data_IF_398430260968
#
_entry.id   IF_398430260968
#
_cell.length_a   1.000
_cell.length_b   1.000
_cell.length_c   1.000
_cell.angle_alpha   90.00
_cell.angle_beta   90.00
_cell.angle_gamma   90.00
#
_symmetry.space_group_name_H-M   'P 1'
#
loop_
_entity.id
_entity.type
_entity.pdbx_description
1 polymer ?
#
# COMPACT_ATOMS: atom_id res chain seq x y z
N UNK A 1 -10.73 56.91 -60.45
CA UNK A 1 -10.80 58.53 -59.60
C UNK A 1 -12.21 58.35 -58.75
N UNK A 2 -12.46 58.14 -57.46
CA UNK A 2 -11.32 58.56 -56.64
C UNK A 2 -11.63 57.48 -55.13
N UNK A 3 -10.29 57.27 -54.10
CA UNK A 3 -10.23 57.93 -53.04
C UNK A 3 -11.27 57.32 -52.12
N UNK A 4 -11.00 56.36 -51.16
CA UNK A 4 -10.41 56.44 -50.19
C UNK A 4 -11.27 57.44 -48.75
N UNK A 5 -11.45 57.02 -47.32
CA UNK A 5 -10.55 57.49 -46.53
C UNK A 5 -10.70 55.91 -45.48
N UNK A 6 -9.33 56.48 -44.85
CA UNK A 6 -9.20 55.30 -43.58
C UNK A 6 -9.13 56.35 -42.22
N UNK A 7 -9.76 56.03 -41.04
CA UNK A 7 -8.93 56.63 -40.04
C UNK A 7 -8.94 55.35 -38.96
N UNK A 8 -7.31 55.15 -38.18
CA UNK A 8 -7.05 54.68 -37.51
C UNK A 8 -7.43 55.04 -35.74
N UNK A 9 -7.91 53.86 -35.24
CA UNK A 9 -6.85 53.96 -33.51
C UNK A 9 -7.41 52.42 -33.05
N UNK A 10 -5.84 52.27 -32.71
CA UNK A 10 -5.57 51.00 -32.14
C UNK A 10 -5.08 51.22 -30.30
N UNK A 11 -5.00 50.41 -29.45
CA UNK A 11 -4.64 50.58 -28.25
C UNK A 11 -5.92 50.59 -27.15
N UNK A 12 -6.00 49.83 -26.01
CA UNK A 12 -4.79 48.92 -25.33
C UNK A 12 -5.58 48.10 -24.64
N UNK A 13 -4.38 47.15 -23.82
CA UNK A 13 -3.99 46.00 -23.00
C UNK A 13 -5.68 45.19 -22.67
N UNK A 14 -4.72 44.13 -21.81
CA UNK A 14 -3.83 43.23 -21.10
C UNK A 14 -4.01 41.84 -21.36
N UNK A 15 -2.70 40.98 -21.70
CA UNK A 15 -2.76 39.88 -21.77
C UNK A 15 -1.42 39.80 -20.63
N UNK A 16 -1.52 39.15 -19.49
CA UNK A 16 -0.71 38.54 -18.51
C UNK A 16 -0.98 37.31 -17.66
N UNK A 17 -0.45 35.98 -17.56
CA UNK A 17 1.24 35.42 -17.84
C UNK A 17 0.58 33.74 -17.64
N UNK A 18 1.26 33.09 -18.03
CA UNK A 18 1.51 32.15 -17.63
C UNK A 18 2.90 31.68 -17.84
N UNK A 19 3.73 31.49 -16.71
CA UNK A 19 4.99 31.72 -16.23
C UNK A 19 5.49 30.57 -16.43
N UNK A 20 6.42 29.69 -17.28
CA UNK A 20 7.34 28.73 -17.15
C UNK A 20 8.62 28.92 -17.12
N UNK A 21 9.65 29.09 -16.31
CA UNK A 21 10.66 29.29 -16.21
C UNK A 21 11.47 28.20 -17.22
N UNK A 22 12.14 28.42 -18.37
CA UNK A 22 13.25 27.97 -18.80
C UNK A 22 14.35 28.87 -18.98
N UNK A 23 15.14 28.31 -18.19
CA UNK A 23 16.33 28.77 -18.69
C UNK A 23 17.52 28.48 -19.43
N UNK A 24 17.62 29.96 -20.30
CA UNK A 24 18.50 30.12 -21.24
C UNK A 24 19.11 30.34 -21.35
N UNK A 25 20.75 29.82 -21.10
CA UNK A 25 22.03 30.11 -21.46
C UNK A 25 22.50 31.32 -22.47
N UNK A 26 23.32 32.34 -21.57
CA UNK A 26 23.43 33.72 -22.91
C UNK A 26 24.98 33.12 -24.06
N UNK A 27 24.74 33.54 -24.95
CA UNK A 27 25.59 33.29 -26.12
C UNK A 27 27.03 34.53 -26.36
N UNK A 28 28.16 34.02 -26.39
CA UNK A 28 29.22 34.84 -26.87
C UNK A 28 29.04 36.17 -27.46
N UNK A 29 29.60 36.85 -27.35
CA UNK A 29 30.78 38.00 -27.76
C UNK A 29 31.06 38.57 -26.90
N UNK A 30 32.42 39.51 -27.13
CA UNK A 30 33.87 38.97 -28.07
C UNK A 30 34.82 40.21 -27.43
N UNK A 31 35.78 39.67 -27.03
CA UNK A 31 37.18 40.96 -27.08
C UNK A 31 37.50 41.57 -25.25
N UNK A 32 38.35 41.35 -24.83
CA UNK A 32 40.36 41.16 -25.22
C UNK A 32 40.99 41.83 -24.06
N UNK A 33 42.06 40.88 -24.14
CA UNK A 33 43.72 40.94 -23.50
C UNK A 33 43.61 41.15 -21.65
N UNK A 34 44.34 40.35 -21.47
CA UNK A 34 45.25 40.98 -19.88
C UNK A 34 45.05 39.95 -18.96
N UNK A 35 46.46 38.81 -19.38
CA UNK A 35 46.78 37.59 -18.44
C UNK A 35 47.47 37.82 -16.86
N UNK A 36 47.21 36.90 -16.51
CA UNK A 36 48.11 36.14 -15.70
C UNK A 36 47.88 34.91 -14.78
N UNK A 37 49.15 34.04 -14.82
CA UNK A 37 48.95 32.67 -14.35
C UNK A 37 48.31 33.01 -12.82
N UNK A 38 47.50 31.16 -13.27
CA UNK A 38 47.19 30.66 -11.84
C UNK A 38 46.29 29.52 -12.12
N UNK A 39 46.52 28.30 -12.05
CA UNK A 39 46.41 26.94 -12.05
C UNK A 39 45.60 26.94 -10.91
N UNK A 40 44.00 26.50 -11.33
CA UNK A 40 42.71 26.41 -10.77
C UNK A 40 42.06 24.97 -11.55
N UNK A 41 42.43 23.75 -10.59
CA UNK A 41 41.44 22.27 -10.88
C UNK A 41 39.97 23.14 -10.78
N UNK A 42 39.19 22.90 -11.36
CA UNK A 42 37.57 22.78 -11.66
C UNK A 42 37.30 21.40 -11.52
N UNK A 43 37.33 20.10 -10.97
CA UNK A 43 36.34 19.18 -10.69
C UNK A 43 35.70 18.97 -10.02
N UNK A 44 34.38 18.62 -10.47
CA UNK A 44 33.54 17.94 -9.85
C UNK A 44 33.21 17.84 -8.33
N UNK A 45 33.10 19.05 -7.75
CA UNK A 45 32.85 18.37 -5.98
C UNK A 45 31.60 18.76 -5.32
N UNK A 46 30.38 17.96 -5.83
CA UNK A 46 29.24 17.66 -5.95
C UNK A 46 28.50 15.89 -5.33
N UNK A 47 29.50 15.63 -5.76
CA UNK A 47 29.12 13.86 -5.96
C UNK A 47 30.26 12.82 -4.72
N UNK A 48 31.22 13.78 -4.07
CA UNK A 48 32.22 12.86 -3.24
C UNK A 48 31.71 12.87 -1.80
N UNK A 49 30.84 13.56 -1.42
CA UNK A 49 30.32 13.39 0.31
C UNK A 49 29.36 12.81 0.54
N UNK A 50 28.41 12.71 -0.51
CA UNK A 50 27.54 11.05 -0.77
C UNK A 50 28.29 9.42 -0.65
N UNK A 51 29.37 9.32 -1.61
CA UNK A 51 29.60 8.56 -2.25
C UNK A 51 30.37 7.87 -0.41
N UNK A 52 31.60 8.80 -0.05
CA UNK A 52 32.01 8.39 1.24
C UNK A 52 31.18 7.98 2.04
N UNK A 53 30.25 8.64 2.48
CA UNK A 53 29.08 8.31 3.24
C UNK A 53 28.30 6.63 2.89
N UNK A 54 27.96 6.33 2.17
CA UNK A 54 27.61 5.49 1.64
C UNK A 54 28.85 3.81 1.53
N UNK A 55 29.80 4.52 0.86
CA UNK A 55 30.88 3.51 1.29
C UNK A 55 31.45 3.16 2.74
N UNK A 56 31.60 4.19 3.53
CA UNK A 56 31.66 4.50 5.11
C UNK A 56 30.54 3.05 5.66
N UNK A 57 29.00 3.36 4.86
CA UNK A 57 27.83 2.45 5.56
C UNK A 57 28.01 1.05 5.29
N UNK A 58 28.59 0.89 4.29
CA UNK A 58 28.90 -0.54 3.23
C UNK A 58 30.04 -1.15 4.37
N UNK A 59 31.24 -0.28 4.47
CA UNK A 59 32.07 -0.94 5.41
C UNK A 59 31.58 -1.40 6.54
N UNK A 60 31.00 -0.61 7.47
CA UNK A 60 30.20 -0.58 8.68
C UNK A 60 29.66 -2.12 8.64
N UNK A 61 28.94 -2.25 7.49
CA UNK A 61 27.93 -4.10 6.98
C UNK A 61 29.12 -4.66 7.42
N UNK A 62 29.75 -4.42 6.43
CA UNK A 62 30.78 -6.08 6.59
C UNK A 62 31.18 -6.26 7.63
N UNK A 63 31.78 -4.92 8.50
CA UNK A 63 32.59 -5.49 9.63
C UNK A 63 31.10 -5.95 10.86
N UNK A 64 30.15 -5.89 10.99
CA UNK A 64 28.76 -6.36 11.72
C UNK A 64 28.69 -7.90 10.82
N UNK A 65 29.07 -8.15 9.67
CA UNK A 65 28.50 -9.00 9.42
C UNK A 65 29.64 -10.20 9.24
N UNK A 66 30.63 -9.88 9.33
CA UNK A 66 31.94 -10.52 9.55
C UNK A 66 31.83 -11.10 11.51
N UNK A 67 31.67 -10.15 12.47
CA UNK A 67 31.02 -10.59 13.97
C UNK A 67 30.16 -11.14 14.37
N UNK A 68 29.13 -11.55 13.17
CA UNK A 68 28.45 -12.47 13.39
C UNK A 68 28.68 -13.79 13.16
N UNK A 69 29.62 -13.92 12.33
CA UNK A 69 29.79 -15.48 11.63
C UNK A 69 31.05 -16.06 12.64
N UNK A 70 31.32 -15.47 13.87
CA UNK A 70 32.49 -16.31 14.05
C UNK A 70 32.12 -16.50 16.07
N UNK A 71 30.82 -17.37 16.02
CA UNK A 71 31.09 -18.14 17.38
C UNK A 71 29.64 -19.26 17.25
N UNK A 72 30.47 -20.45 16.39
CA UNK A 72 30.12 -21.54 16.64
C UNK A 72 31.28 -22.70 16.27
N UNK A 73 31.91 -23.32 17.39
CA UNK A 73 32.43 -24.52 17.47
C UNK A 73 33.07 -24.44 18.80
N UNK A 74 32.71 -25.27 19.56
CA UNK A 74 32.88 -26.48 20.95
C UNK A 74 34.49 -27.10 20.30
N UNK A 75 35.44 -27.50 21.50
CA UNK A 75 35.31 -27.57 22.79
C UNK A 75 36.59 -28.63 23.42
N UNK A 76 37.36 -27.81 24.42
CA UNK A 76 37.49 -29.05 25.13
C UNK A 76 38.62 -28.52 25.71
N UNK A 77 39.33 -28.56 27.23
CA UNK A 77 40.14 -29.51 27.98
C UNK A 77 41.01 -28.30 28.58
N UNK A 78 40.66 -27.99 30.01
CA UNK A 78 41.49 -28.04 31.22
C UNK A 78 42.61 -27.13 31.00
N UNK A 79 43.05 -26.16 32.31
CA UNK A 79 43.17 -26.42 33.68
C UNK A 79 44.88 -25.13 33.58
N UNK A 80 44.63 -24.90 35.15
CA UNK A 80 45.53 -24.27 35.52
C UNK A 80 46.17 -22.74 35.24
N UNK A 81 45.64 -22.08 36.09
CA UNK A 81 46.86 -20.84 36.92
C UNK A 81 48.18 -20.46 36.73
N UNK A 82 48.26 -19.52 37.18
CA UNK A 82 49.71 -19.02 37.60
C UNK A 82 49.45 -17.39 37.74
N UNK A 83 49.11 -16.40 38.84
CA UNK A 83 49.93 -15.94 39.73
C UNK A 83 50.81 -14.51 39.40
N UNK A 84 50.64 -13.53 40.46
CA UNK A 84 51.64 -12.83 41.09
C UNK A 84 51.60 -11.74 39.71
N UNK A 85 51.89 -10.24 40.77
CA UNK A 85 51.63 -9.96 41.72
C UNK A 85 51.98 -7.89 42.02
N UNK A 86 51.45 -7.59 43.03
CA UNK A 86 52.09 -6.77 43.74
C UNK A 86 53.33 -5.38 42.67
N UNK A 87 52.78 -4.31 42.76
CA UNK A 87 53.24 -3.63 44.24
C UNK A 87 52.95 -2.05 44.12
N UNK A 88 52.86 -1.64 45.13
CA UNK A 88 52.41 -0.29 45.70
C UNK A 88 53.48 1.08 45.93
N UNK A 89 53.55 2.30 46.36
CA UNK A 89 53.51 3.66 47.01
C UNK A 89 54.03 4.47 45.95
N UNK A 90 52.96 5.46 46.38
CA UNK A 90 53.23 6.68 47.23
C UNK A 90 53.96 7.78 46.80
N UNK A 91 53.58 8.93 46.61
CA UNK A 91 53.93 10.14 47.15
C UNK A 91 53.30 11.52 46.91
N UNK A 92 52.93 12.31 47.87
CA UNK A 92 51.86 13.23 47.98
C UNK A 92 52.37 14.70 47.72
N UNK A 93 51.20 14.95 46.67
CA UNK A 93 50.97 16.58 46.79
C UNK A 93 50.04 17.49 46.70
N UNK A 94 49.22 18.80 47.84
CA UNK A 94 48.09 19.44 47.91
C UNK A 94 47.72 20.03 46.57
N UNK A 95 46.78 20.45 46.29
CA UNK A 95 45.99 21.96 46.46
C UNK A 95 44.43 21.39 45.48
N UNK A 96 43.46 21.97 46.40
CA UNK A 96 42.11 22.70 46.25
C UNK A 96 41.45 22.86 44.61
N UNK A 97 40.46 22.23 44.61
CA UNK A 97 39.47 22.73 43.59
C UNK A 97 38.38 22.13 42.50
N UNK A 98 37.06 22.30 43.44
CA UNK A 98 35.85 22.05 42.15
C UNK A 98 35.62 20.66 42.25
N UNK A 99 34.60 20.11 42.27
CA UNK A 99 33.42 19.08 42.60
C UNK A 99 32.78 19.45 41.02
N UNK A 100 33.11 18.61 40.02
CA UNK A 100 32.03 18.59 39.14
C UNK A 100 31.16 17.55 38.98
N UNK A 101 29.97 17.29 38.75
CA UNK A 101 29.02 16.14 39.37
C UNK A 101 29.33 15.50 37.94
N UNK A 102 29.83 14.10 37.69
CA UNK A 102 29.77 12.70 36.85
C UNK A 102 28.10 12.69 36.40
N UNK A 103 27.32 13.28 35.49
CA UNK A 103 26.30 12.68 35.44
C UNK A 103 26.78 11.37 34.52
N UNK A 104 26.89 9.96 34.77
CA UNK A 104 26.85 8.66 34.31
C UNK A 104 26.06 9.16 33.47
N UNK A 105 25.38 8.85 32.22
CA UNK A 105 24.19 8.66 31.40
C UNK A 105 24.14 6.89 30.85
N UNK A 106 23.23 6.27 31.87
CA UNK A 106 23.55 4.77 31.67
C UNK A 106 21.98 5.14 30.64
N UNK A 107 22.83 4.36 29.51
CA UNK A 107 21.78 4.02 28.36
C UNK A 107 21.20 3.11 28.85
N UNK A 108 19.75 3.25 29.14
CA UNK A 108 18.75 2.70 29.46
C UNK A 108 18.10 2.10 28.22
N UNK A 109 18.25 1.32 27.29
CA UNK A 109 17.84 0.59 26.15
C UNK A 109 16.59 -0.07 26.82
N UNK A 110 15.66 0.60 27.01
CA UNK A 110 13.80 0.38 27.40
C UNK A 110 13.46 0.13 26.08
N UNK A 111 13.85 -1.16 25.48
CA UNK A 111 13.06 -2.81 24.73
C UNK A 111 11.22 -2.18 25.73
N UNK A 112 10.59 -0.85 26.00
CA UNK A 112 9.16 -1.42 25.64
C UNK A 112 8.55 -2.37 25.20
N UNK A 113 7.89 -3.08 25.38
CA UNK A 113 7.12 -4.49 24.46
C UNK A 113 5.58 -2.77 24.47
N UNK A 114 5.30 -2.28 24.26
CA UNK A 114 4.30 -2.17 23.46
C UNK A 114 2.93 -2.65 23.11
N UNK A 115 1.95 -3.08 24.21
CA UNK A 115 0.33 -4.01 23.75
C UNK A 115 -0.22 -3.55 22.23
N UNK A 116 0.22 -3.73 20.98
CA UNK A 116 -0.74 -3.56 20.39
C UNK A 116 -2.10 -4.11 20.28
N UNK A 117 -2.57 -4.95 21.22
CA UNK A 117 -3.90 -5.39 21.40
C UNK A 117 -4.57 -4.07 21.73
N UNK A 118 -4.21 -3.02 22.15
CA UNK A 118 -4.94 -1.79 22.68
C UNK A 118 -5.12 -0.84 21.79
N UNK A 119 -4.77 -0.61 20.57
CA UNK A 119 -4.37 0.07 19.58
C UNK A 119 -5.41 -0.15 18.66
N UNK A 120 -6.56 1.30 18.82
CA UNK A 120 -7.43 1.48 17.83
C UNK A 120 -6.95 2.20 16.56
N UNK A 121 -8.22 1.53 15.42
CA UNK A 121 -8.04 2.20 14.50
C UNK A 121 -8.28 3.84 14.42
N UNK A 122 -9.18 3.94 14.68
CA UNK A 122 -9.91 5.21 15.05
C UNK A 122 -8.96 6.75 15.46
N UNK A 123 -7.77 5.61 16.31
CA UNK A 123 -7.00 6.64 17.38
C UNK A 123 -5.49 7.10 16.50
N UNK A 124 -5.13 6.12 14.71
CA UNK A 124 -4.41 6.35 14.13
C UNK A 124 -5.10 7.23 12.94
N UNK A 125 -6.11 7.01 12.91
CA UNK A 125 -6.85 8.34 12.07
C UNK A 125 -7.07 9.57 12.42
N UNK A 126 -7.47 9.61 13.83
CA UNK A 126 -7.41 10.86 14.74
C UNK A 126 -5.95 11.49 14.77
N UNK A 127 -5.01 10.82 14.70
CA UNK A 127 -3.96 11.16 14.76
C UNK A 127 -3.27 11.62 13.49
N UNK A 128 -3.41 10.97 12.19
CA UNK A 128 -3.23 11.37 11.16
C UNK A 128 -3.02 12.65 10.59
N UNK A 129 -4.61 13.09 10.83
CA UNK A 129 -5.26 14.04 10.66
C UNK A 129 -4.93 15.43 11.42
N UNK A 130 -4.46 14.98 12.87
CA UNK A 130 -4.13 15.73 13.92
C UNK A 130 -2.94 16.50 13.21
N UNK A 131 -2.08 15.89 12.42
CA UNK A 131 -0.96 15.83 12.69
C UNK A 131 -0.44 16.03 11.16
N UNK A 132 -1.55 16.45 10.35
CA UNK A 132 -1.28 16.53 8.81
C UNK A 132 -0.63 15.36 8.21
N UNK A 133 -1.08 14.23 8.33
CA UNK A 133 -0.26 13.35 7.73
C UNK A 133 -1.31 13.08 6.44
N UNK A 134 -2.74 12.67 7.03
CA UNK A 134 -3.82 12.51 5.77
C UNK A 134 -5.07 12.84 5.84
N UNK A 135 -5.79 13.22 4.99
CA UNK A 135 -7.39 14.09 5.09
C UNK A 135 -7.84 13.59 4.46
N UNK A 136 -9.07 13.06 4.56
CA UNK A 136 -10.56 13.19 3.61
C UNK A 136 -10.18 14.06 2.52
N UNK A 137 -10.13 13.58 1.02
CA UNK A 137 -10.12 14.73 0.18
C UNK A 137 -11.43 15.43 -0.10
N UNK A 138 -11.06 16.91 -0.12
CA UNK A 138 -12.70 17.55 -0.67
C UNK A 138 -13.17 17.99 0.77
N UNK A 139 -12.83 18.11 1.93
CA UNK A 139 -13.36 17.58 3.34
C UNK A 139 -14.38 18.59 3.32
N UNK A 140 -14.13 19.76 2.66
CA UNK A 140 -14.72 21.08 3.03
C UNK A 140 -15.80 21.00 2.17
N UNK A 141 -16.36 20.36 1.09
CA UNK A 141 -17.63 20.05 0.40
C UNK A 141 -18.04 18.69 0.61
N UNK A 142 -17.74 18.40 1.62
CA UNK A 142 -18.45 16.84 1.87
C UNK A 142 -17.47 15.30 1.63
N UNK A 143 -16.49 15.97 0.68
CA UNK A 143 -15.73 14.63 -0.13
C UNK A 143 -16.42 13.71 -0.80
N UNK A 144 -15.36 12.90 -1.15
CA UNK A 144 -15.95 11.56 -1.35
C UNK A 144 -15.49 10.14 -1.23
N UNK A 145 -16.24 9.26 -0.76
CA UNK A 145 -15.82 8.20 -0.05
C UNK A 145 -14.57 7.51 -1.07
N UNK A 146 -13.16 7.12 0.41
CA UNK A 146 -11.95 6.21 -0.63
C UNK A 146 -10.86 7.20 -1.55
N UNK A 147 -11.37 8.74 -1.24
CA UNK A 147 -10.26 9.93 -1.78
C UNK A 147 -9.32 10.53 -0.60
N UNK A 148 -8.25 10.97 -0.72
CA UNK A 148 -7.45 11.02 0.46
C UNK A 148 -6.37 11.96 -0.07
N UNK A 149 -6.06 13.11 0.81
CA UNK A 149 -5.21 14.12 0.68
C UNK A 149 -3.77 13.95 1.65
N UNK A 150 -2.44 14.12 0.93
CA UNK A 150 -1.48 13.52 1.99
C UNK A 150 -0.99 15.24 2.59
N UNK A 151 -1.38 15.27 3.79
CA UNK A 151 -0.82 16.71 4.35
C UNK A 151 0.96 16.99 4.60
N UNK A 152 1.09 17.95 5.24
CA UNK A 152 3.10 17.97 4.63
C UNK A 152 3.80 16.93 4.83
N UNK A 153 3.55 16.27 5.89
CA UNK A 153 4.42 15.54 6.72
C UNK A 153 4.22 14.49 6.29
N UNK A 154 2.79 14.05 5.95
CA UNK A 154 2.44 12.54 4.83
C UNK A 154 2.62 12.73 3.63
N UNK A 155 3.37 13.50 3.15
CA UNK A 155 3.78 14.20 1.40
C UNK A 155 5.34 13.30 2.20
N UNK A 156 5.92 14.17 2.49
CA UNK A 156 7.21 14.05 3.15
C UNK A 156 7.68 12.29 3.51
N UNK A 157 6.32 11.57 4.41
CA UNK A 157 6.85 10.22 4.43
C UNK A 157 6.47 9.51 3.34
N UNK A 158 5.29 9.39 2.56
CA UNK A 158 5.24 8.55 1.21
C UNK A 158 6.33 8.97 0.45
N UNK A 159 7.03 10.19 0.14
CA UNK A 159 7.86 10.01 -0.47
C UNK A 159 9.79 9.39 -0.42
N UNK A 160 9.44 9.81 1.14
CA UNK A 160 10.70 9.05 1.58
C UNK A 160 10.48 7.24 1.40
N UNK A 161 9.04 6.67 1.73
CA UNK A 161 8.88 5.04 1.29
C UNK A 161 9.19 4.72 -0.09
N UNK A 162 8.94 5.85 -1.21
CA UNK A 162 8.71 5.89 -3.01
C UNK A 162 10.24 5.27 -2.82
N UNK A 163 11.09 5.96 -2.20
CA UNK A 163 12.57 6.82 -2.89
C UNK A 163 13.54 5.51 -1.94
N UNK A 164 12.94 5.04 -0.86
CA UNK A 164 13.54 3.81 -0.45
C UNK A 164 13.75 2.90 -1.95
N UNK A 165 12.08 2.69 -1.62
CA UNK A 165 11.66 1.73 -2.92
C UNK A 165 12.68 1.66 -4.21
N UNK A 166 12.47 3.03 -4.85
CA UNK A 166 13.56 3.16 -5.74
C UNK A 166 14.91 2.75 -5.87
N UNK A 167 15.45 3.19 -4.51
CA UNK A 167 16.73 2.67 -4.23
C UNK A 167 17.22 1.36 -4.11
N UNK A 168 16.48 0.79 -3.63
CA UNK A 168 16.49 -0.62 -3.08
C UNK A 168 16.12 -1.55 -4.82
N UNK A 169 15.27 -1.65 -5.05
CA UNK A 169 15.09 -2.26 -6.14
C UNK A 169 15.49 -2.04 -7.85
N UNK A 170 15.81 -0.69 -7.63
CA UNK A 170 16.11 0.06 -9.14
C UNK A 170 17.27 0.65 -9.47
N UNK A 171 17.89 0.99 -8.00
CA UNK A 171 19.14 1.71 -8.17
C UNK A 171 20.22 0.64 -7.56
N UNK A 172 20.16 0.42 -6.80
CA UNK A 172 20.97 -1.21 -6.32
C UNK A 172 21.17 -1.99 -7.04
N UNK A 173 19.87 -2.45 -7.84
CA UNK A 173 20.17 -3.58 -8.77
C UNK A 173 20.64 -3.17 -10.16
N UNK A 174 21.28 -4.40 -10.83
CA UNK A 174 22.04 -4.10 -11.77
C UNK A 174 20.89 -4.62 -13.25
N UNK A 175 20.29 -5.62 -12.49
CA UNK A 175 18.75 -6.37 -13.34
C UNK A 175 17.55 -5.62 -13.36
N UNK A 176 17.12 -4.59 -13.15
CA UNK A 176 16.01 -3.48 -12.95
C UNK A 176 16.07 -2.25 -13.61
N UNK A 177 15.40 -2.10 -14.56
CA UNK A 177 15.42 -0.76 -14.63
C UNK A 177 13.54 0.02 -14.62
N UNK A 178 13.64 1.13 -14.50
CA UNK A 178 12.65 1.78 -14.30
C UNK A 178 11.93 2.17 -15.50
N UNK A 179 10.30 2.51 -15.52
CA UNK A 179 9.40 2.82 -16.47
C UNK A 179 8.43 3.93 -16.03
N UNK A 180 7.90 4.68 -16.10
CA UNK A 180 6.73 5.68 -16.16
C UNK A 180 5.53 6.10 -17.23
N UNK A 181 4.78 4.25 -17.13
CA UNK A 181 3.44 4.75 -18.58
C UNK A 181 2.34 5.69 -17.92
N UNK A 182 1.47 6.10 -19.12
CA UNK A 182 0.43 6.93 -18.67
C UNK A 182 -0.53 6.12 -17.81
N UNK A 183 -1.41 6.80 -17.38
CA UNK A 183 -2.84 6.58 -16.26
C UNK A 183 -3.76 5.78 -17.48
N UNK A 184 -3.77 6.73 -18.63
CA UNK A 184 -4.79 6.20 -19.30
C UNK A 184 -4.13 5.27 -20.31
N UNK A 185 -4.90 4.29 -21.07
CA UNK A 185 -4.52 3.47 -22.00
C UNK A 185 -5.80 3.29 -22.89
N UNK A 186 -5.26 2.72 -24.07
CA UNK A 186 -5.97 2.17 -25.32
C UNK A 186 -7.47 1.45 -24.80
N UNK A 187 -8.54 1.43 -24.49
CA UNK A 187 -9.20 -0.12 -24.17
C UNK A 187 -8.81 -1.46 -24.66
N UNK A 188 -8.11 -1.67 -25.79
CA UNK A 188 -7.60 -3.00 -26.11
C UNK A 188 -6.61 -3.68 -24.94
N UNK A 189 -6.11 -2.53 -24.39
CA UNK A 189 -5.11 -3.28 -23.60
C UNK A 189 -5.88 -4.07 -22.15
N UNK A 190 -7.11 -3.28 -21.65
CA UNK A 190 -7.79 -4.13 -20.72
C UNK A 190 -8.49 -4.79 -21.09
N UNK A 191 -8.92 -4.89 -22.45
CA UNK A 191 -9.64 -6.26 -23.05
C UNK A 191 -8.75 -7.51 -23.31
N UNK A 192 -7.57 -7.04 -23.71
CA UNK A 192 -6.59 -8.23 -23.82
C UNK A 192 -6.08 -8.59 -22.29
N UNK A 193 -5.92 -8.03 -21.46
CA UNK A 193 -5.76 -8.21 -20.20
C UNK A 193 -7.03 -8.60 -19.43
N UNK A 194 -8.14 -9.43 -19.79
CA UNK A 194 -9.08 -9.18 -19.04
C UNK A 194 -9.84 -8.60 -18.04
N UNK A 195 -9.72 -7.43 -17.95
CA UNK A 195 -9.95 -6.30 -16.63
C UNK A 195 -11.47 -5.89 -17.43
N UNK A 196 -11.56 -5.95 -18.85
CA UNK A 196 -12.99 -5.53 -19.12
C UNK A 196 -14.14 -6.35 -18.69
N UNK A 197 -13.73 -7.82 -18.79
CA UNK A 197 -14.62 -8.59 -18.52
C UNK A 197 -14.31 -9.38 -17.24
N UNK A 198 -13.69 -9.63 -16.42
CA UNK A 198 -12.95 -10.14 -15.20
C UNK A 198 -13.31 -8.95 -13.91
N UNK A 199 -13.17 -7.77 -14.33
CA UNK A 199 -12.80 -6.89 -12.91
C UNK A 199 -13.86 -6.25 -12.37
N UNK A 200 -14.83 -7.09 -12.10
CA UNK A 200 -15.98 -6.84 -11.07
C UNK A 200 -16.36 -7.49 -9.83
N UNK A 201 -16.85 -6.73 -8.78
CA UNK A 201 -17.38 -6.70 -7.84
C UNK A 201 -18.51 -7.53 -8.07
N UNK A 202 -19.01 -8.37 -7.01
CA UNK A 202 -20.76 -8.85 -6.69
C UNK A 202 -21.35 -7.57 -5.74
N UNK A 203 -22.55 -7.03 -6.73
CA UNK A 203 -22.65 -6.02 -6.10
C UNK A 203 -24.25 -6.02 -5.74
N UNK A 204 -24.74 -5.57 -4.84
CA UNK A 204 -26.29 -5.25 -3.98
C UNK A 204 -26.59 -4.04 -3.78
N UNK A 205 -27.87 -3.47 -4.17
CA UNK A 205 -28.55 -2.12 -4.07
C UNK A 205 -29.39 -2.48 -3.36
N UNK A 206 -29.57 -1.48 -2.14
CA UNK A 206 -30.52 -1.20 -1.31
C UNK A 206 -31.53 -0.28 -2.27
N UNK A 207 -33.15 -0.79 -1.88
CA UNK A 207 -34.01 -0.22 -3.16
C UNK A 207 -34.71 1.59 -2.28
N UNK A 208 -34.65 1.41 -0.86
CA UNK A 208 -35.58 2.22 -0.10
C UNK A 208 -33.70 3.22 0.32
N UNK A 209 -32.48 2.58 0.60
CA UNK A 209 -31.64 3.67 0.79
C UNK A 209 -30.75 4.20 -0.16
N UNK A 210 -31.03 3.11 -1.40
CA UNK A 210 -29.89 3.46 -2.26
C UNK A 210 -28.58 3.41 -1.97
N UNK A 211 -28.28 2.95 -0.76
CA UNK A 211 -26.65 2.56 -0.50
C UNK A 211 -26.68 1.23 -1.23
N UNK A 212 -24.98 0.68 -1.86
CA UNK A 212 -24.42 -0.03 -2.49
C UNK A 212 -23.66 -0.58 -1.51
N UNK A 213 -23.55 -2.02 -1.58
CA UNK A 213 -22.67 -3.25 -0.89
C UNK A 213 -22.20 -4.37 -1.63
N UNK A 214 -21.40 -4.62 -1.23
CA UNK A 214 -20.50 -5.69 -1.94
C UNK A 214 -21.36 -7.20 -1.30
N UNK A 215 -21.89 -8.08 -2.23
CA UNK A 215 -22.39 -9.61 -2.24
C UNK A 215 -21.92 -10.40 -1.47
N UNK A 216 -20.47 -10.39 -1.74
CA UNK A 216 -19.67 -11.26 -1.03
C UNK A 216 -19.10 -10.74 0.37
N UNK A 217 -19.29 -9.66 0.10
CA UNK A 217 -18.96 -9.12 1.78
C UNK A 217 -20.33 -8.84 3.00
N UNK A 218 -21.29 -9.26 2.71
CA UNK A 218 -22.28 -9.16 2.80
C UNK A 218 -22.79 -10.85 3.22
N UNK A 219 -23.48 -11.53 5.03
CA UNK A 219 -23.73 -12.53 4.99
C UNK A 219 -25.04 -12.63 5.35
N UNK A 220 -25.49 -13.25 5.28
CA UNK A 220 -26.80 -13.89 5.80
C UNK A 220 -26.89 -15.10 6.63
N UNK A 221 -28.45 -15.31 7.82
CA UNK A 221 -28.28 -16.38 8.82
C UNK A 221 -29.97 -16.26 8.68
N UNK A 222 -30.34 -17.31 8.84
CA UNK A 222 -31.77 -17.96 9.35
C UNK A 222 -31.77 -17.59 11.07
N UNK A 223 -33.12 -16.61 11.65
CA UNK A 223 -32.97 -16.88 12.97
C UNK A 223 -33.93 -17.92 13.27
N UNK A 224 -33.54 -19.06 13.43
CA UNK A 224 -34.62 -20.06 13.96
C UNK A 224 -34.35 -20.39 15.28
N UNK A 225 -35.65 -21.26 16.12
CA UNK A 225 -35.37 -21.50 17.29
C UNK A 225 -35.25 -22.96 17.17
N UNK A 226 -34.56 -23.33 18.38
CA UNK A 226 -33.99 -25.14 18.46
C UNK A 226 -35.24 -25.62 18.79
N UNK A 227 -35.78 -26.74 17.80
CA UNK A 227 -37.04 -27.65 18.27
C UNK A 227 -36.59 -28.84 18.30
N UNK A 228 -37.40 -30.03 18.54
CA UNK A 228 -37.68 -31.54 18.83
C UNK A 228 -38.00 -32.05 17.46
N UNK A 229 -38.75 -31.31 16.52
CA UNK A 229 -39.35 -32.18 15.56
C UNK A 229 -38.64 -31.19 14.21
N UNK A 230 -38.24 -31.83 12.71
CA UNK A 230 -38.03 -31.46 11.80
C UNK A 230 -39.15 -30.16 10.44
N UNK A 231 -39.91 -29.66 11.41
CA UNK A 231 -39.69 -28.14 10.84
C UNK A 231 -39.55 -26.90 11.30
N UNK A 232 -38.50 -26.63 11.10
CA UNK A 232 -37.87 -25.53 11.45
C UNK A 232 -38.55 -23.88 11.27
N UNK A 233 -39.46 -23.22 12.07
CA UNK A 233 -40.13 -22.05 11.86
C UNK A 233 -39.01 -20.74 11.64
N UNK A 234 -38.69 -20.59 10.41
CA UNK A 234 -37.82 -19.79 10.41
C UNK A 234 -38.26 -18.08 10.68
N UNK A 235 -38.07 -17.62 11.88
CA UNK A 235 -38.58 -16.28 12.53
C UNK A 235 -38.31 -15.17 11.18
N UNK A 236 -36.78 -15.04 10.71
CA UNK A 236 -36.72 -14.03 9.81
C UNK A 236 -35.16 -14.20 9.24
N UNK A 237 -34.37 -13.47 9.31
CA UNK A 237 -33.04 -13.24 8.97
C UNK A 237 -32.30 -12.34 9.00
N UNK A 238 -31.05 -12.46 9.65
CA UNK A 238 -30.03 -11.41 10.22
C UNK A 238 -29.02 -11.02 8.86
N UNK A 239 -28.48 -10.03 8.66
CA UNK A 239 -27.73 -9.55 7.71
C UNK A 239 -26.51 -9.03 8.61
N UNK A 240 -25.40 -9.47 8.68
CA UNK A 240 -23.95 -9.01 8.87
C UNK A 240 -22.66 -8.66 7.81
N UNK A 241 -22.00 -7.64 8.26
CA UNK A 241 -21.14 -7.40 7.12
C UNK A 241 -19.51 -8.37 7.37
N UNK A 242 -19.24 -8.64 6.46
CA UNK A 242 -17.72 -9.17 6.94
C UNK A 242 -17.04 -8.56 7.56
N UNK A 243 -16.06 -9.95 8.69
CA UNK A 243 -15.30 -9.34 9.93
C UNK A 243 -15.34 -10.45 10.40
N UNK A 244 -14.42 -10.59 11.91
CA UNK A 244 -13.74 -11.44 12.69
C UNK A 244 -15.73 -12.36 13.36
N UNK A 245 -15.25 -13.82 13.14
CA UNK A 245 -16.43 -14.54 13.63
C UNK A 245 -17.12 -14.07 14.92
N UNK A 246 -16.61 -13.90 15.77
CA UNK A 246 -17.02 -13.31 17.09
C UNK A 246 -18.03 -11.81 16.73
N UNK A 247 -16.91 -10.58 16.22
CA UNK A 247 -17.93 -9.79 15.38
C UNK A 247 -19.40 -10.08 15.09
N UNK A 248 -19.56 -10.81 14.29
CA UNK A 248 -20.21 -11.46 13.04
C UNK A 248 -21.42 -11.96 14.04
N UNK A 249 -21.21 -13.02 14.69
CA UNK A 249 -22.10 -13.48 15.68
C UNK A 249 -22.59 -12.78 16.42
N UNK A 250 -22.05 -11.52 16.95
CA UNK A 250 -22.64 -10.69 18.16
C UNK A 250 -23.48 -9.56 17.59
N UNK A 251 -23.31 -9.48 16.06
CA UNK A 251 -24.07 -8.28 15.13
C UNK A 251 -25.17 -9.58 15.03
N UNK A 252 -25.43 -10.77 14.73
CA UNK A 252 -26.19 -11.36 14.22
C UNK A 252 -27.35 -11.26 15.73
N UNK A 253 -27.05 -11.71 17.12
CA UNK A 253 -27.53 -12.38 17.98
C UNK A 253 -28.16 -10.42 18.23
N UNK A 254 -27.48 -9.29 17.93
CA UNK A 254 -28.13 -8.74 18.52
C UNK A 254 -29.62 -8.21 17.49
N UNK A 255 -29.60 -8.17 16.29
CA UNK A 255 -30.65 -8.49 15.35
C UNK A 255 -31.59 -9.32 15.73
N UNK A 256 -31.21 -10.40 15.99
CA UNK A 256 -32.07 -11.72 16.35
C UNK A 256 -33.07 -11.15 17.69
N UNK A 257 -31.78 -10.69 18.76
CA UNK A 257 -32.76 -10.28 19.94
C UNK A 257 -34.29 -9.22 19.64
N UNK A 258 -33.97 -8.54 18.51
CA UNK A 258 -34.93 -7.86 18.45
C UNK A 258 -36.12 -8.24 17.31
N UNK A 259 -35.75 -8.97 16.64
CA UNK A 259 -37.06 -10.18 15.68
C UNK A 259 -37.65 -10.72 16.78
N UNK A 260 -37.00 -11.32 17.54
CA UNK A 260 -37.65 -12.18 18.83
C UNK A 260 -38.45 -11.26 19.63
N UNK A 261 -38.20 -10.24 19.83
CA UNK A 261 -39.04 -9.10 20.53
C UNK A 261 -40.10 -8.36 19.75
N UNK A 262 -40.01 -8.58 18.64
CA UNK A 262 -41.20 -8.20 17.99
C UNK A 262 -42.22 -9.31 17.51
N UNK A 263 -41.87 -10.77 17.12
CA UNK A 263 -42.71 -11.79 16.98
C UNK A 263 -43.43 -11.77 18.23
N UNK A 264 -43.08 -11.66 19.61
CA UNK A 264 -43.95 -11.66 21.00
C UNK A 264 -43.24 -12.95 21.67
N UNK A 265 -42.22 -13.75 20.98
CA UNK A 265 -41.54 -14.85 21.39
C UNK A 265 -41.15 -14.68 23.25
N UNK A 266 -42.42 -15.04 24.34
CA UNK A 266 -42.42 -15.42 25.76
C UNK A 266 -41.25 -16.20 26.46
N UNK A 267 -41.04 -17.43 25.57
CA UNK A 267 -40.36 -18.44 26.33
C UNK A 267 -38.81 -18.54 26.17
N UNK A 268 -38.77 -17.93 27.51
CA UNK A 268 -37.23 -17.33 28.12
C UNK A 268 -36.40 -19.02 27.75
N UNK A 269 -36.68 -19.91 27.72
CA UNK A 269 -36.15 -21.15 27.58
C UNK A 269 -35.69 -21.68 26.24
N UNK A 270 -36.34 -20.87 25.04
CA UNK A 270 -35.99 -20.78 23.46
C UNK A 270 -34.63 -20.37 22.92
N UNK A 271 -33.48 -21.52 22.69
CA UNK A 271 -32.54 -21.52 22.15
C UNK A 271 -32.45 -20.95 20.84
N UNK A 272 -31.69 -20.18 20.39
CA UNK A 272 -31.66 -19.87 18.86
C UNK A 272 -30.86 -20.97 18.50
N UNK A 273 -31.09 -21.18 17.21
CA UNK A 273 -29.60 -22.41 16.30
C UNK A 273 -28.80 -21.13 16.72
N UNK A 274 -27.56 -21.93 16.44
CA UNK A 274 -25.98 -21.60 15.86
C UNK A 274 -26.30 -21.13 14.59
N UNK A 275 -25.91 -19.57 14.25
CA UNK A 275 -25.85 -19.07 13.10
C UNK A 275 -24.67 -20.01 11.99
N UNK A 276 -25.37 -20.34 10.90
CA UNK A 276 -24.91 -20.18 9.37
C UNK A 276 -24.81 -19.28 8.73
N UNK A 277 -23.73 -18.81 8.55
CA UNK A 277 -23.67 -17.54 7.70
C UNK A 277 -23.64 -17.63 5.95
N UNK A 278 -24.09 -17.44 5.24
CA UNK A 278 -24.26 -17.58 3.85
C UNK A 278 -23.87 -16.49 3.45
N UNK A 279 -23.07 -15.91 1.89
CA UNK A 279 -22.55 -15.10 1.50
C UNK A 279 -23.98 -14.84 0.65
N UNK A 280 -23.84 -13.68 0.27
CA UNK A 280 -25.24 -13.36 -0.66
C UNK A 280 -25.55 -13.77 -2.27
N UNK A 281 -23.93 -14.07 -2.79
CA UNK A 281 -23.60 -14.66 -4.05
C UNK A 281 -24.61 -15.57 -3.97
N UNK A 282 -24.42 -16.73 -3.03
CA UNK A 282 -24.74 -17.65 -3.11
C UNK A 282 -26.40 -17.97 -2.51
N UNK A 283 -27.16 -16.75 -2.35
CA UNK A 283 -28.90 -16.91 -1.48
C UNK A 283 -29.55 -16.96 -2.60
N UNK A 284 -30.70 -18.08 -3.05
CA UNK A 284 -31.84 -17.86 -3.76
C UNK A 284 -32.62 -16.26 -3.90
N UNK A 285 -33.66 -16.39 -4.60
CA UNK A 285 -34.03 -14.94 -4.49
C UNK A 285 -35.56 -15.29 -3.42
N UNK A 286 -35.74 -16.42 -3.48
CA UNK A 286 -36.65 -16.47 -2.17
C UNK A 286 -36.00 -16.07 -0.71
N UNK A 287 -34.89 -16.64 -0.61
CA UNK A 287 -34.01 -16.20 0.68
C UNK A 287 -33.99 -14.61 0.70
N UNK A 288 -33.61 -14.19 -0.30
CA UNK A 288 -32.96 -12.59 -0.65
C UNK A 288 -34.30 -11.65 -0.37
N UNK A 289 -35.69 -12.08 -0.57
CA UNK A 289 -36.69 -11.24 -0.61
C UNK A 289 -36.99 -11.23 1.14
N UNK A 290 -36.40 -11.77 1.85
CA UNK A 290 -36.61 -11.89 3.24
C UNK A 290 -35.22 -11.29 4.14
N UNK A 291 -34.33 -11.43 3.04
CA UNK A 291 -33.09 -10.91 4.11
C UNK A 291 -33.15 -9.38 4.36
N UNK A 292 -32.75 -8.45 5.32
CA UNK A 292 -32.85 -7.18 5.69
C UNK A 292 -31.44 -6.48 4.75
N UNK A 293 -31.96 -5.45 4.37
CA UNK A 293 -30.88 -4.47 4.59
C UNK A 293 -29.97 -3.75 5.63
N UNK A 294 -28.79 -3.89 5.34
CA UNK A 294 -27.52 -3.31 6.87
C UNK A 294 -28.54 -1.52 6.85
N UNK A 295 -28.69 -1.17 5.75
CA UNK A 295 -29.19 -0.08 6.08
C UNK A 295 -30.44 0.91 6.48
N UNK A 296 -31.49 0.02 5.97
CA UNK A 296 -32.73 -0.12 6.44
C UNK A 296 -33.49 -0.66 7.34
N UNK A 297 -33.30 -2.01 7.46
CA UNK A 297 -33.26 -3.25 8.44
C UNK A 297 -34.76 -3.93 7.63
N UNK A 298 -34.70 -3.68 6.43
CA UNK A 298 -35.92 -4.15 5.64
C UNK A 298 -35.81 -4.93 4.44
N UNK A 299 -36.26 -5.98 4.18
CA UNK A 299 -35.99 -6.98 2.69
C UNK A 299 -36.01 -6.35 1.44
N UNK A 300 -34.92 -5.47 1.25
CA UNK A 300 -34.73 -4.37 -0.23
C UNK A 300 -33.91 -4.24 -0.89
N UNK A 301 -33.14 -5.12 -0.49
CA UNK A 301 -31.96 -5.08 -1.55
C UNK A 301 -32.28 -6.20 -2.91
N UNK A 302 -31.86 -6.18 -3.75
CA UNK A 302 -31.71 -6.41 -5.26
C UNK A 302 -31.06 -7.60 -5.07
N UNK A 303 -31.47 -9.07 -6.29
CA UNK A 303 -30.26 -9.50 -6.45
C UNK A 303 -28.70 -9.46 -6.90
N UNK A 304 -27.72 -9.83 -6.14
CA UNK A 304 -26.07 -9.55 -6.85
C UNK A 304 -25.79 -9.71 -8.36
N UNK A 305 -25.24 -8.29 -9.16
CA UNK A 305 -24.82 -8.12 -10.26
C UNK A 305 -23.13 -8.04 -10.49
N UNK A 306 -22.72 -8.07 -11.34
CA UNK A 306 -21.44 -7.76 -11.61
C UNK A 306 -21.47 -5.92 -11.62
N UNK A 307 -20.73 -5.59 -11.03
CA UNK A 307 -20.28 -4.18 -10.99
C UNK A 307 -18.75 -3.83 -11.41
N UNK A 308 -18.21 -4.02 -12.87
CA UNK A 308 -16.66 -3.25 -13.00
C UNK A 308 -16.39 -2.01 -12.42
N UNK A 309 -14.86 -2.41 -11.68
CA UNK A 309 -14.14 -1.76 -10.71
C UNK A 309 -13.43 -0.33 -11.47
N UNK A 310 -13.58 -0.54 -12.78
CA UNK A 310 -12.69 0.28 -13.71
C UNK A 310 -13.51 1.38 -13.68
N UNK A 311 -12.46 2.95 -13.19
CA UNK A 311 -13.35 4.08 -14.09
C UNK A 311 -12.89 4.61 -15.43
N UNK A 312 -14.40 4.63 -16.07
CA UNK A 312 -13.87 5.15 -17.26
C UNK A 312 -14.15 6.27 -17.48
N UNK A 313 -13.82 7.14 -18.46
CA UNK A 313 -13.42 8.17 -18.96
C UNK A 313 -13.65 7.93 -20.62
N UNK A 314 -13.46 9.31 -21.22
CA UNK A 314 -13.73 10.14 -23.03
C UNK A 314 -12.50 10.49 -23.16
N UNK A 315 -12.12 10.15 -24.21
CA UNK A 315 -10.49 10.80 -24.80
C UNK A 315 -11.06 11.53 -26.20
N UNK A 316 -11.14 12.70 -26.27
CA UNK A 316 -11.15 13.63 -27.26
C UNK A 316 -12.73 14.79 -26.99
N UNK A 317 -12.94 15.54 -28.34
CA UNK A 317 -13.94 16.54 -27.58
C UNK A 317 -15.57 15.81 -28.20
N UNK A 318 -16.14 14.62 -28.93
CA UNK A 318 -16.97 14.13 -28.86
C UNK A 318 -17.09 12.49 -27.83
N UNK A 319 -17.86 12.73 -26.70
CA UNK A 319 -18.28 12.02 -26.38
C UNK A 319 -18.97 10.50 -27.10
N UNK A 320 -18.41 10.06 -28.10
CA UNK A 320 -18.72 8.75 -28.57
C UNK A 320 -18.80 7.15 -27.73
N UNK A 321 -18.98 6.33 -28.57
CA UNK A 321 -18.45 4.52 -27.88
C UNK A 321 -17.13 4.75 -28.35
N UNK A 322 -16.46 5.32 -29.32
CA UNK A 322 -15.11 5.17 -29.61
C UNK A 322 -14.01 6.13 -28.76
N UNK A 323 -14.50 6.95 -28.21
CA UNK A 323 -13.55 7.78 -27.17
C UNK A 323 -13.65 6.89 -25.68
N UNK A 324 -14.30 5.88 -25.15
CA UNK A 324 -14.55 5.39 -23.85
C UNK A 324 -12.56 5.22 -23.93
N UNK A 325 -11.93 5.27 -22.59
CA UNK A 325 -11.46 4.93 -22.03
C UNK A 325 -11.07 4.49 -20.94
N UNK A 326 -10.29 4.16 -19.84
CA UNK A 326 -10.01 3.64 -18.46
C UNK A 326 -8.71 4.43 -18.03
N UNK A 327 -8.98 4.23 -16.39
CA UNK A 327 -7.97 4.89 -15.68
C UNK A 327 -7.24 3.65 -15.28
N UNK A 328 -6.00 3.24 -15.40
CA UNK A 328 -5.29 2.10 -15.30
C UNK A 328 -6.18 1.48 -13.40
N UNK A 329 -6.25 -0.05 -13.47
CA UNK A 329 -6.23 -0.21 -12.47
C UNK A 329 -5.60 -1.17 -11.33
N UNK A 330 -4.25 -1.04 -12.47
CA UNK A 330 -2.73 -1.48 -11.56
C UNK A 330 -1.82 -0.77 -12.44
N UNK A 331 -0.27 -0.82 -11.79
CA UNK A 331 0.74 -0.48 -13.18
C UNK A 331 1.69 -1.23 -13.99
N UNK A 332 1.29 -2.80 -13.53
CA UNK A 332 1.89 -3.98 -14.43
C UNK A 332 1.26 -3.53 -15.76
N UNK A 333 0.34 -3.75 -16.30
CA UNK A 333 0.01 -3.30 -17.88
C UNK A 333 0.80 -2.28 -18.54
N UNK A 334 1.07 -1.21 -18.07
CA UNK A 334 1.88 -0.16 -18.45
C UNK A 334 3.60 -0.75 -19.15
N UNK A 335 4.02 -1.81 -17.95
CA UNK A 335 5.12 -2.33 -18.17
C UNK A 335 5.08 -3.76 -19.35
N UNK A 336 4.16 -4.12 -19.64
CA UNK A 336 4.10 -5.38 -20.62
C UNK A 336 3.98 -4.89 -22.09
N UNK A 337 2.92 -3.65 -21.89
CA UNK A 337 2.95 -2.94 -23.01
C UNK A 337 4.18 -2.84 -23.97
N UNK A 338 5.09 -2.16 -22.48
CA UNK A 338 6.58 -1.24 -22.81
C UNK A 338 7.82 -2.20 -23.45
N UNK A 339 7.45 -3.94 -22.80
CA UNK A 339 7.92 -4.70 -22.66
C UNK A 339 9.46 -5.04 -23.75
N UNK A 340 8.72 -4.44 -25.01
CA UNK A 340 10.01 -4.60 -26.49
C UNK A 340 10.45 -3.41 -26.66
N UNK A 341 9.93 -2.19 -26.26
CA UNK A 341 10.49 -0.91 -26.14
C UNK A 341 11.85 -0.91 -24.94
N UNK A 342 11.28 -1.25 -23.85
CA UNK A 342 12.58 -1.68 -22.46
C UNK A 342 13.57 -2.36 -23.26
N UNK A 343 13.39 -3.61 -23.61
CA UNK A 343 14.23 -4.79 -24.33
C UNK A 343 15.09 -4.20 -25.02
N UNK A 344 14.63 -3.46 -25.88
CA UNK A 344 15.60 -3.00 -27.28
C UNK A 344 16.31 -1.93 -26.85
N UNK A 345 16.39 -1.30 -26.07
CA UNK A 345 16.94 0.26 -25.34
C UNK A 345 17.80 -0.38 -23.64
N UNK A 346 17.78 -1.44 -23.09
CA UNK A 346 18.30 -1.69 -21.92
C UNK A 346 19.37 -2.28 -22.29
N UNK A 347 19.18 -3.64 -23.37
CA UNK A 347 20.26 -4.35 -23.68
C UNK A 347 20.45 -5.46 -22.63
N UNK A 348 19.35 -5.27 -21.66
CA UNK A 348 19.12 -6.81 -20.98
C UNK A 348 19.16 -7.41 -21.33
N UNK A 349 19.31 -9.02 -20.69
CA UNK A 349 19.11 -10.73 -21.31
C UNK A 349 18.41 -10.91 -20.06
N UNK A 350 17.57 -11.66 -19.91
CA UNK A 350 16.59 -12.74 -18.98
C UNK A 350 17.59 -13.18 -17.85
N UNK A 351 17.79 -13.53 -16.61
CA UNK A 351 16.45 -12.36 -15.99
C UNK A 351 16.53 -10.85 -16.33
N UNK A 352 15.33 -10.25 -15.72
CA UNK A 352 15.35 -8.26 -15.77
C UNK A 352 14.24 -8.36 -15.47
N UNK A 353 13.83 -7.25 -14.54
CA UNK A 353 13.06 -6.60 -14.05
C UNK A 353 12.90 -5.33 -14.89
N UNK A 354 11.07 -4.41 -14.95
CA UNK A 354 11.08 -3.49 -15.25
C UNK A 354 10.21 -2.72 -13.82
N UNK A 355 10.53 -2.20 -13.32
CA UNK A 355 9.80 -1.68 -12.24
C UNK A 355 8.76 -0.39 -12.64
N UNK A 356 8.03 0.41 -12.01
CA UNK A 356 7.14 1.26 -12.11
C UNK A 356 6.19 1.74 -10.49
N UNK A 357 6.74 3.03 -10.35
CA UNK A 357 5.57 3.80 -9.57
C UNK A 357 4.80 4.53 -9.80
N UNK A 358 3.45 4.62 -9.60
CA UNK A 358 2.24 5.41 -10.01
C UNK A 358 0.99 4.90 -9.61
N UNK A 359 0.06 6.11 -9.73
CA UNK A 359 -1.34 6.15 -9.83
C UNK A 359 -1.81 5.16 -9.98
N UNK A 360 -2.73 4.34 -9.37
CA UNK A 360 -3.61 3.23 -9.56
C UNK A 360 -5.38 4.04 -9.35
N UNK A 361 -6.52 3.31 -9.58
CA UNK A 361 -7.56 3.41 -9.39
C UNK A 361 -9.04 2.54 -9.61
N UNK A 362 -9.15 2.30 -8.45
CA UNK A 362 -10.09 1.04 -8.57
C UNK A 362 -11.53 1.79 -7.87
N UNK A 363 -12.98 1.31 -8.70
CA UNK A 363 -14.06 2.06 -8.52
C UNK A 363 -14.56 1.51 -7.25
N UNK A 364 -14.42 0.95 -6.03
CA UNK A 364 -14.50 0.32 -4.97
C UNK A 364 -15.78 0.85 -4.60
N UNK A 365 -16.92 -0.30 -4.45
CA UNK A 365 -18.26 -0.27 -4.07
C UNK A 365 -18.08 0.67 -2.63
N UNK A 366 -17.39 -0.22 -1.47
CA UNK A 366 -17.67 0.01 -0.62
C UNK A 366 -16.30 0.55 0.39
N UNK A 367 -15.81 1.87 0.13
CA UNK A 367 -14.59 2.01 0.89
C UNK A 367 -14.77 1.88 1.96
N UNK A 368 -13.52 1.44 3.00
CA UNK A 368 -13.19 1.33 4.44
C UNK A 368 -12.49 1.67 5.00
N UNK A 369 -12.18 1.18 6.21
CA UNK A 369 -10.75 0.77 6.94
C UNK A 369 -9.57 2.12 6.57
N UNK A 370 -10.34 3.57 6.31
CA UNK A 370 -9.12 4.62 6.21
C UNK A 370 -8.43 4.19 4.64
N UNK A 371 -7.32 4.54 4.64
CA UNK A 371 -6.78 4.38 3.50
C UNK A 371 -6.68 2.92 2.40
N UNK A 372 -6.89 1.73 3.36
CA UNK A 372 -6.89 0.51 2.67
C UNK A 372 -7.55 0.61 1.86
N UNK A 373 -8.82 0.24 1.66
CA UNK A 373 -9.80 0.51 0.78
C UNK A 373 -10.15 2.02 -0.29
N UNK A 374 -9.23 2.65 -0.93
CA UNK A 374 -9.16 3.58 -1.49
C UNK A 374 -9.66 3.82 -3.09
N UNK A 375 -10.05 4.27 -3.36
CA UNK A 375 -10.64 4.66 -5.21
C UNK A 375 -9.05 4.86 -5.85
N UNK A 376 -8.32 5.58 -5.26
CA UNK A 376 -7.28 6.25 -5.47
C UNK A 376 -6.12 6.12 -5.02
N UNK A 377 -4.94 5.26 -5.71
CA UNK A 377 -3.79 4.91 -4.56
C UNK A 377 -2.65 4.88 -5.55
N UNK A 378 -1.32 4.87 -5.09
CA UNK A 378 -0.10 4.40 -5.41
C UNK A 378 0.08 3.09 -4.93
N UNK A 379 0.78 2.39 -6.16
CA UNK A 379 1.69 1.24 -6.46
C UNK A 379 3.05 1.37 -6.38
N UNK A 380 3.37 0.69 -6.18
CA UNK A 380 5.24 -0.08 -6.75
C UNK A 380 5.30 -1.48 -7.21
N UNK A 381 5.24 -1.20 -8.40
CA UNK A 381 5.28 -3.02 -8.92
C UNK A 381 6.34 -3.15 -9.83
N UNK A 382 6.47 -4.13 -10.13
CA UNK A 382 7.74 -4.74 -10.12
C UNK A 382 8.03 -6.36 -11.42
N UNK A 383 7.65 -5.92 -12.43
CA UNK A 383 7.83 -7.42 -13.89
C UNK A 383 8.87 -7.76 -13.87
N UNK A 384 9.34 -8.97 -13.05
CA UNK A 384 10.61 -10.03 -13.04
C UNK A 384 10.20 -10.83 -14.56
N UNK A 385 11.14 -10.41 -15.28
CA UNK A 385 11.15 -11.59 -16.39
C UNK A 385 12.27 -12.49 -16.35
N UNK A 386 11.81 -13.81 -16.54
CA UNK A 386 12.60 -14.63 -16.54
C UNK A 386 12.22 -16.09 -17.04
N UNK A 387 13.44 -16.78 -17.51
CA UNK A 387 13.27 -17.87 -18.35
C UNK A 387 12.31 -18.74 -18.45
N UNK A 388 11.50 -18.70 -19.31
CA UNK A 388 10.44 -20.44 -19.20
C UNK A 388 10.88 -21.47 -18.34
N UNK A 389 10.02 -22.22 -17.48
CA UNK A 389 10.70 -23.09 -17.27
C UNK A 389 9.28 -23.82 -16.04
N UNK A 390 9.87 -25.04 -15.23
CA UNK A 390 8.83 -25.72 -14.03
C UNK A 390 9.80 -24.92 -12.81
N UNK A 391 8.80 -25.63 -11.67
CA UNK A 391 9.49 -24.99 -10.35
C UNK A 391 11.07 -25.01 -10.01
N UNK A 392 11.70 -25.85 -10.44
CA UNK A 392 12.97 -25.83 -10.51
C UNK A 392 13.67 -24.33 -11.19
N UNK A 393 12.90 -23.50 -11.69
CA UNK A 393 13.32 -22.45 -12.75
C UNK A 393 12.75 -21.28 -12.13
N UNK A 394 11.61 -21.29 -11.70
CA UNK A 394 10.54 -19.67 -11.20
C UNK A 394 10.72 -19.91 -10.08
N UNK A 395 10.65 -21.42 -9.60
CA UNK A 395 10.25 -21.02 -7.60
C UNK A 395 12.01 -20.18 -7.10
N UNK A 396 13.21 -20.71 -7.30
CA UNK A 396 14.44 -19.94 -6.50
C UNK A 396 13.84 -18.36 -6.86
N UNK A 397 13.59 -17.69 -7.93
CA UNK A 397 12.90 -16.05 -7.79
C UNK A 397 12.29 -15.94 -7.49
N UNK A 398 11.08 -16.75 -7.44
CA UNK A 398 9.63 -16.05 -6.50
C UNK A 398 9.84 -15.92 -4.76
N UNK A 399 11.21 -17.07 -4.46
CA UNK A 399 11.47 -17.20 -2.92
C UNK A 399 13.09 -15.93 -2.77
N UNK A 400 13.69 -15.37 -4.03
CA UNK A 400 14.22 -14.62 -3.76
C UNK A 400 13.66 -13.03 -3.47
N UNK A 401 12.73 -12.65 -4.36
CA UNK A 401 11.78 -11.78 -4.02
C UNK A 401 10.96 -11.87 -3.15
N UNK A 402 10.38 -12.61 -2.01
CA UNK A 402 9.88 -12.73 -1.16
C UNK A 402 10.47 -12.34 0.07
N UNK A 403 12.36 -13.27 0.39
CA UNK A 403 13.01 -12.77 0.69
C UNK A 403 13.63 -10.99 0.41
N UNK A 404 13.79 -10.38 -0.23
CA UNK A 404 14.37 -9.05 -0.68
C UNK A 404 12.85 -8.20 -0.61
N UNK A 405 11.81 -8.74 -0.93
CA UNK A 405 10.63 -7.92 -0.43
C UNK A 405 10.66 -7.74 1.31
N UNK A 406 10.88 -8.80 1.92
CA UNK A 406 10.39 -8.90 3.52
C UNK A 406 11.53 -8.02 4.12
N UNK A 407 13.13 -8.08 3.59
CA UNK A 407 13.70 -7.47 4.08
C UNK A 407 13.60 -5.86 3.52
N UNK A 408 13.23 -5.16 2.52
CA UNK A 408 13.11 -3.85 2.62
C UNK A 408 11.91 -3.68 3.72
N UNK A 409 11.06 -4.61 3.87
CA UNK A 409 10.03 -3.59 5.03
C UNK A 409 10.41 -3.62 6.37
N UNK A 410 11.86 -4.65 6.38
CA UNK A 410 11.96 -4.48 8.02
C UNK A 410 13.66 -3.68 7.82
N UNK A 411 14.22 -3.63 6.78
CA UNK A 411 14.84 -2.68 6.99
C UNK A 411 15.52 -1.05 6.13
N UNK A 412 14.45 -1.07 4.99
CA UNK A 412 14.00 -0.05 4.24
C UNK A 412 13.06 0.94 5.06
N UNK A 413 12.13 -0.08 5.27
CA UNK A 413 10.71 1.03 5.73
C UNK A 413 10.73 0.80 7.22
N UNK A 414 11.66 0.01 7.76
CA UNK A 414 11.72 0.18 9.37
C UNK A 414 10.24 -0.69 9.96
N UNK A 415 10.26 -1.35 9.48
CA UNK A 415 8.61 -2.16 10.31
C UNK A 415 9.31 -3.42 10.93
N UNK A 416 8.38 -3.78 12.19
CA UNK A 416 8.63 -4.64 13.31
C UNK A 416 8.46 -5.98 12.50
N UNK A 417 9.78 -7.04 12.44
CA UNK A 417 9.29 -8.44 12.43
C UNK A 417 7.77 -9.17 12.58
N UNK A 418 7.65 -8.47 13.84
CA UNK A 418 6.99 -9.82 14.85
C UNK A 418 4.89 -9.01 14.39
N UNK A 419 5.04 -7.55 14.05
CA UNK A 419 4.03 -7.52 12.81
C UNK A 419 3.79 -8.05 11.79
N UNK A 420 4.68 -8.21 10.83
CA UNK A 420 5.09 -9.07 9.84
C UNK A 420 4.52 -10.70 9.47
N UNK A 421 3.83 -11.22 8.52
CA UNK A 421 3.79 -12.48 8.86
C UNK A 421 3.76 -12.86 6.87
N UNK A 422 3.28 -14.04 6.25
CA UNK A 422 3.42 -14.37 5.23
C UNK A 422 1.79 -14.89 5.44
N UNK A 423 0.95 -14.49 4.10
CA UNK A 423 -0.30 -15.54 3.51
C UNK A 423 0.03 -16.41 2.05
N UNK A 424 0.31 -17.65 2.19
CA UNK A 424 0.11 -18.47 1.13
C UNK A 424 -0.92 -18.81 0.49
N UNK A 425 -1.09 -18.31 -0.82
CA UNK A 425 -2.43 -18.68 -1.44
C UNK A 425 -2.04 -19.93 -2.23
N UNK A 426 -3.36 -20.95 -2.23
CA UNK A 426 -3.61 -22.23 -2.37
C UNK A 426 -5.58 -22.21 -3.00
N UNK A 427 -5.13 -23.37 -4.27
CA UNK A 427 -6.62 -23.15 -4.39
C UNK A 427 -7.19 -21.89 -5.33
N UNK A 428 -8.43 -22.39 -5.09
CA UNK A 428 -9.13 -21.22 -4.95
C UNK A 428 -9.05 -19.47 -4.89
N UNK A 429 -8.15 -19.76 -3.88
CA UNK A 429 -7.32 -18.30 -3.67
C UNK A 429 -6.12 -17.56 -4.64
N UNK A 430 -5.69 -18.28 -5.56
CA UNK A 430 -4.99 -17.80 -6.41
C UNK A 430 -5.64 -16.96 -7.64
N UNK A 431 -5.33 -15.85 -7.95
CA UNK A 431 -5.90 -15.19 -9.33
C UNK A 431 -5.10 -15.90 -10.75
N UNK A 432 -6.44 -16.37 -11.40
CA UNK A 432 -6.43 -16.81 -12.23
C UNK A 432 -5.47 -17.19 -13.59
N UNK A 433 -4.53 -15.99 -13.57
CA UNK A 433 -2.88 -15.78 -14.43
C UNK A 433 -1.99 -16.25 -13.01
N UNK A 434 -1.68 -16.93 -12.14
CA UNK A 434 -0.91 -16.80 -10.64
C UNK A 434 -0.39 -18.45 -11.09
N UNK A 435 1.05 -19.05 -10.88
CA UNK A 435 1.43 -20.20 -10.54
C UNK A 435 1.42 -20.52 -9.17
N UNK A 436 2.12 -19.23 -8.11
CA UNK A 436 2.08 -19.19 -6.53
C UNK A 436 1.85 -17.83 -6.42
N UNK A 437 1.02 -17.22 -5.47
CA UNK A 437 1.08 -16.04 -4.92
C UNK A 437 1.61 -16.03 -3.03
N UNK A 438 2.18 -15.61 -2.79
CA UNK A 438 2.61 -14.98 -1.38
C UNK A 438 2.84 -13.41 -1.27
N UNK A 439 1.66 -13.41 -0.09
CA UNK A 439 1.53 -12.17 0.50
C UNK A 439 2.32 -11.82 1.55
N UNK A 440 2.98 -10.89 2.03
CA UNK A 440 3.42 -10.30 2.93
C UNK A 440 2.40 -9.26 3.36
N UNK A 441 1.71 -9.94 4.94
CA UNK A 441 0.67 -9.60 6.25
C UNK A 441 1.19 -8.90 7.08
N UNK A 442 0.77 -7.52 7.00
CA UNK A 442 1.03 -6.94 8.70
C UNK A 442 -0.52 -6.55 9.17
N UNK A 443 -0.30 -6.75 10.31
CA UNK A 443 -0.84 -7.04 11.42
C UNK A 443 -1.26 -5.52 12.38
N UNK A 444 -2.58 -5.05 11.48
CA UNK A 444 -3.01 -3.76 11.60
C UNK A 444 -4.07 -3.89 13.01
N UNK A 445 -4.40 -2.24 13.56
CA UNK A 445 -5.57 -2.74 15.06
C UNK A 445 -6.69 -3.34 14.56
N UNK A 446 -7.02 -3.57 13.35
CA UNK A 446 -8.51 -4.18 12.55
C UNK A 446 -8.57 -5.49 12.01
N UNK A 447 -7.02 -5.88 12.12
CA UNK A 447 -6.66 -7.22 12.01
C UNK A 447 -5.46 -7.41 10.78
N UNK A 448 -5.12 -8.26 10.60
CA UNK A 448 -3.65 -9.03 9.49
C UNK A 448 -4.47 -8.64 8.01
N UNK A 449 -3.83 -7.52 7.40
CA UNK A 449 -4.36 -7.20 5.92
C UNK A 449 -2.98 -7.25 5.02
N UNK A 450 -3.02 -7.52 3.64
CA UNK A 450 -1.78 -7.63 2.61
C UNK A 450 -0.83 -6.07 2.73
N UNK A 451 0.57 -6.45 2.76
CA UNK A 451 0.80 -5.39 2.21
C UNK A 451 2.01 -5.45 1.04
N UNK A 452 2.16 -6.53 0.39
CA UNK A 452 2.79 -6.86 -1.01
C UNK A 452 2.46 -8.07 -1.19
N UNK A 453 2.18 -8.56 -2.30
CA UNK A 453 1.75 -10.04 -3.15
C UNK A 453 3.32 -10.31 -4.02
N UNK A 454 3.48 -11.12 -4.10
CA UNK A 454 4.38 -12.07 -5.27
C UNK A 454 3.99 -13.01 -5.45
N UNK A 455 3.74 -12.61 -6.78
CA UNK A 455 3.05 -13.52 -7.53
C UNK A 455 3.59 -14.18 -8.91
#
# INVERSE_FOLDING_TARGET
MPSSSHRHRHRHHHRAALTMFLLSFPSLNGGGFGGHHRRGRCAVVLGFGMHQRLQQRHQRWQARAASSSSSSSSSASSSTAVLRSTAEAAATTSENGDAVPSTTATSSSSSSSYDYSKLKMEDVVSLCKRRGIVYPSSEIYNGFAGFFDYGPIGAELKRNVKDAFWSDFVRMREDVVGLDSSIIHNPATWKSSGHLDGFSDPMVDCRETKLRYRADQLFCSPVALEGEEDEDEVLGYVTVMDGNEHDMIKSAESQAKKILKEREVKNKDARLRPFEFVDLTRVSEEVMSRVPSPGSGKPTLTMPRDFNLMFSTSVGAMQDATSVAYLRPETAQGIFINYKNVLGTSRLKLPFGIAQIGKAFRNEITPRNFIFRSREFEQMEIEYFIPPGDEDVWGPYHREWISDSRKFLEEGVGLRPELLGYDVHSGDGLAHYARACTDITFRFPFGTQELMGIA
#
